data_IF_606370323462
#
_entry.id   IF_606370323462
#
_cell.length_a   1.000
_cell.length_b   1.000
_cell.length_c   1.000
_cell.angle_alpha   90.00
_cell.angle_beta   90.00
_cell.angle_gamma   90.00
#
_symmetry.space_group_name_H-M   'P 1'
#
loop_
_entity.id
_entity.type
_entity.pdbx_description
1 polymer ?
#
# COMPACT_ATOMS: atom_id res chain seq x y z
N UNK A 1 26.27 11.05 -91.58
CA UNK A 1 25.73 12.35 -90.78
C UNK A 1 24.15 11.69 -90.07
N UNK A 2 24.52 11.18 -88.67
CA UNK A 2 23.49 10.30 -88.10
C UNK A 2 23.15 10.87 -86.93
N UNK A 3 22.37 11.81 -86.96
CA UNK A 3 21.14 12.59 -85.74
C UNK A 3 21.21 11.29 -84.62
N UNK A 4 21.21 10.88 -83.51
CA UNK A 4 20.57 10.25 -82.22
C UNK A 4 19.84 11.56 -81.44
N UNK A 5 18.65 11.03 -81.76
CA UNK A 5 17.42 11.55 -80.76
C UNK A 5 17.33 11.02 -79.16
N UNK A 6 17.93 11.50 -78.16
CA UNK A 6 17.69 11.14 -77.01
C UNK A 6 16.20 11.41 -76.62
N UNK A 7 15.55 10.26 -75.79
CA UNK A 7 14.01 10.28 -75.12
C UNK A 7 14.54 10.31 -73.53
N UNK A 8 14.07 11.64 -73.91
CA UNK A 8 13.49 11.93 -72.21
C UNK A 8 12.65 11.08 -71.38
N UNK A 9 12.83 10.12 -70.55
CA UNK A 9 11.80 9.07 -69.50
C UNK A 9 11.59 10.45 -68.61
N UNK A 10 9.89 10.75 -68.22
CA UNK A 10 9.52 11.55 -67.35
C UNK A 10 9.41 10.31 -66.38
N UNK A 11 9.56 10.45 -65.37
CA UNK A 11 9.76 9.75 -63.96
C UNK A 11 8.45 10.32 -63.74
N UNK A 12 7.70 9.29 -63.62
CA UNK A 12 5.85 9.20 -62.86
C UNK A 12 6.68 9.77 -60.78
N UNK A 13 5.74 10.37 -60.65
CA UNK A 13 6.60 10.55 -59.10
C UNK A 13 5.73 9.68 -58.34
N UNK A 14 6.05 8.68 -57.68
CA UNK A 14 5.57 7.91 -56.74
C UNK A 14 4.61 8.66 -55.54
N UNK A 15 3.41 8.13 -55.16
CA UNK A 15 2.29 8.35 -54.01
C UNK A 15 3.34 8.05 -53.17
N UNK A 16 3.27 9.77 -52.11
CA UNK A 16 3.70 9.42 -50.83
C UNK A 16 2.31 8.76 -49.72
N UNK A 17 2.28 7.45 -49.42
CA UNK A 17 2.11 7.04 -48.47
C UNK A 17 1.83 7.90 -47.31
N UNK A 18 0.62 7.90 -47.26
CA UNK A 18 0.25 8.95 -45.51
C UNK A 18 0.05 7.54 -45.10
N UNK A 19 0.65 7.34 -43.73
CA UNK A 19 0.47 6.95 -42.68
C UNK A 19 -0.64 7.40 -41.77
N UNK A 20 -1.90 6.96 -42.06
CA UNK A 20 -3.19 7.16 -40.93
C UNK A 20 -3.30 6.37 -40.14
N UNK A 21 -2.37 6.97 -38.90
CA UNK A 21 -2.29 6.63 -37.91
C UNK A 21 -3.91 6.55 -37.55
N UNK A 22 -4.66 5.68 -37.59
CA UNK A 22 -5.85 5.66 -37.11
C UNK A 22 -5.56 4.48 -35.69
N UNK A 23 -5.42 4.35 -34.84
CA UNK A 23 -5.58 3.52 -34.15
C UNK A 23 -5.19 4.35 -32.69
N UNK A 24 -5.54 5.24 -32.10
CA UNK A 24 -5.48 5.48 -30.62
C UNK A 24 -6.66 4.56 -30.13
N UNK A 25 -6.12 3.60 -29.68
CA UNK A 25 -6.54 2.19 -28.94
C UNK A 25 -6.91 3.55 -27.59
N UNK A 26 -8.37 3.84 -27.58
CA UNK A 26 -9.02 4.64 -26.38
C UNK A 26 -8.42 3.32 -25.07
N UNK A 27 -7.60 3.48 -24.95
CA UNK A 27 -7.61 3.24 -23.20
C UNK A 27 -8.63 3.02 -22.71
N UNK A 28 -9.35 2.23 -22.53
CA UNK A 28 -10.94 1.97 -21.92
C UNK A 28 -10.17 2.36 -20.85
N UNK A 29 -11.21 3.27 -19.95
CA UNK A 29 -10.96 4.17 -18.71
C UNK A 29 -11.45 2.45 -18.11
N UNK A 30 -10.17 1.95 -17.34
CA UNK A 30 -10.08 0.88 -16.40
C UNK A 30 -11.53 1.39 -15.34
N UNK A 31 -12.58 1.10 -15.15
CA UNK A 31 -13.49 0.89 -13.96
C UNK A 31 -13.03 -0.08 -12.98
N UNK A 32 -12.08 0.55 -12.34
CA UNK A 32 -12.39 0.13 -10.99
C UNK A 32 -13.61 -0.03 -10.44
N UNK A 33 -14.10 -1.72 -10.33
CA UNK A 33 -15.43 -1.66 -9.94
C UNK A 33 -14.77 -1.41 -8.36
N UNK A 34 -15.67 0.04 -8.05
CA UNK A 34 -15.51 -0.40 -6.23
C UNK A 34 -16.15 -1.17 -5.64
N UNK A 35 -15.62 -2.71 -5.64
CA UNK A 35 -16.09 -3.76 -5.11
C UNK A 35 -15.38 -3.40 -4.30
N UNK A 36 -16.07 -4.17 -2.75
CA UNK A 36 -15.33 -3.99 -1.12
C UNK A 36 -14.26 -4.04 -0.73
N UNK A 37 -13.34 -3.46 -1.98
CA UNK A 37 -11.72 -3.62 -1.80
C UNK A 37 -11.36 -3.29 -0.59
N UNK A 38 -10.36 -3.43 0.09
CA UNK A 38 -8.86 -3.25 1.12
C UNK A 38 -9.13 -1.34 1.55
N UNK A 39 -9.58 -1.60 2.36
CA UNK A 39 -9.65 -0.20 3.35
C UNK A 39 -8.94 -0.07 4.59
N UNK A 40 -7.68 1.24 4.01
CA UNK A 40 -6.46 1.20 5.45
C UNK A 40 -6.96 2.35 6.47
N UNK A 41 -7.68 2.05 7.51
CA UNK A 41 -7.83 3.08 8.36
C UNK A 41 -6.81 3.64 9.07
N UNK A 42 -5.84 4.82 8.94
CA UNK A 42 -5.10 5.56 9.63
C UNK A 42 -5.43 5.74 11.33
N UNK A 43 -4.79 5.09 11.98
CA UNK A 43 -5.20 5.41 12.96
C UNK A 43 -4.10 6.57 14.18
N UNK A 44 -4.14 7.89 14.49
CA UNK A 44 -3.35 8.87 14.94
C UNK A 44 -3.51 8.97 17.16
N UNK A 45 -4.30 7.59 17.44
CA UNK A 45 -4.27 7.95 19.01
C UNK A 45 -3.13 7.47 19.61
N UNK A 46 -2.11 7.04 19.11
CA UNK A 46 -0.49 6.62 19.27
C UNK A 46 0.14 7.82 19.27
N UNK A 47 -0.14 9.04 18.66
CA UNK A 47 1.11 9.82 17.86
C UNK A 47 0.99 10.91 19.11
N UNK A 48 1.81 10.27 19.86
CA UNK A 48 2.29 11.21 21.27
C UNK A 48 2.80 12.37 21.03
N UNK A 49 3.51 12.36 19.85
CA UNK A 49 4.70 13.63 20.00
C UNK A 49 3.74 14.40 18.76
N UNK A 50 2.44 14.82 18.83
CA UNK A 50 1.58 15.33 17.29
C UNK A 50 2.26 15.63 16.26
N UNK A 51 2.80 14.66 15.83
CA UNK A 51 3.49 15.10 13.86
C UNK A 51 2.05 15.24 13.33
N UNK A 52 1.16 14.51 13.50
CA UNK A 52 -0.18 14.15 12.36
C UNK A 52 -1.19 15.38 13.11
N UNK A 53 -0.95 16.26 13.97
CA UNK A 53 -1.91 17.37 14.40
C UNK A 53 -1.69 18.58 13.01
N UNK A 54 -0.91 18.39 12.31
CA UNK A 54 -1.05 19.04 10.91
C UNK A 54 -1.70 18.10 9.67
N UNK A 55 -2.81 18.77 9.12
CA UNK A 55 -3.81 18.11 8.22
C UNK A 55 -2.85 17.61 6.87
N UNK A 56 -2.03 18.74 6.68
CA UNK A 56 -0.57 17.94 5.36
C UNK A 56 -0.07 16.86 5.60
N UNK A 57 0.26 16.71 6.71
CA UNK A 57 0.97 15.40 6.88
C UNK A 57 -0.10 14.35 6.61
N UNK A 58 -1.36 13.86 7.19
CA UNK A 58 -2.29 13.65 7.14
C UNK A 58 -2.94 13.00 5.66
N UNK A 59 -3.03 14.13 4.99
CA UNK A 59 -3.26 13.94 3.73
C UNK A 59 -2.38 13.64 2.65
N UNK A 60 -1.17 13.85 3.44
CA UNK A 60 -0.14 12.86 2.49
C UNK A 60 -0.23 11.63 2.83
N UNK A 61 -0.27 11.31 4.00
CA UNK A 61 -0.28 9.39 4.30
C UNK A 61 -1.59 8.83 3.74
N UNK A 62 -2.52 10.00 3.95
CA UNK A 62 -3.66 9.14 3.37
C UNK A 62 -3.80 8.99 1.77
N UNK A 63 -3.30 9.87 1.24
CA UNK A 63 -2.95 9.87 -0.11
C UNK A 63 -2.19 8.28 -0.54
N UNK A 64 -0.97 8.12 0.18
CA UNK A 64 -0.33 6.99 0.07
C UNK A 64 -0.75 5.65 0.24
N UNK A 65 -1.95 5.71 1.45
CA UNK A 65 -2.85 4.54 1.67
C UNK A 65 -3.48 4.60 0.59
N UNK A 66 -4.53 5.05 0.11
CA UNK A 66 -5.61 5.34 -0.95
C UNK A 66 -5.07 4.91 -2.48
N UNK A 67 -3.54 5.16 -2.75
CA UNK A 67 -3.15 4.31 -3.71
C UNK A 67 -2.75 3.12 -3.73
N UNK A 68 -2.43 2.33 -2.64
CA UNK A 68 -2.45 0.99 -2.17
C UNK A 68 -3.45 0.52 -2.05
N UNK A 69 -4.85 1.03 -1.48
CA UNK A 69 -6.26 0.70 -1.68
C UNK A 69 -6.90 0.07 -2.74
N UNK A 70 -6.29 1.08 -3.72
CA UNK A 70 -6.65 1.22 -5.47
C UNK A 70 -6.42 -0.17 -6.14
N UNK A 71 -5.43 -0.48 -5.48
CA UNK A 71 -4.30 -1.79 -6.21
C UNK A 71 -4.73 -3.49 -5.34
N UNK A 72 -5.32 -3.20 -4.59
CA UNK A 72 -5.55 -4.78 -3.25
C UNK A 72 -7.02 -4.37 -3.49
N UNK A 73 -6.94 -5.88 -4.15
CA UNK A 73 -8.89 -6.22 -4.26
C UNK A 73 -8.93 -7.31 -2.76
N UNK A 74 -8.55 -7.62 -1.90
CA UNK A 74 -9.05 -8.56 -0.68
C UNK A 74 -10.19 -8.39 -0.52
N UNK A 75 -11.18 -9.20 0.21
CA UNK A 75 -12.01 -9.34 0.98
C UNK A 75 -11.96 -9.88 2.46
N UNK A 76 -11.47 -9.26 3.32
CA UNK A 76 -11.10 -9.25 4.73
C UNK A 76 -11.97 -9.41 5.43
N UNK A 77 -12.10 -10.40 6.07
CA UNK A 77 -13.64 -10.60 7.14
C UNK A 77 -13.19 -10.23 8.19
N UNK A 78 -14.41 -9.12 8.78
CA UNK A 78 -14.18 -8.72 9.73
C UNK A 78 -13.97 -9.71 11.27
N UNK A 79 -12.97 -8.39 12.27
CA UNK A 79 -12.19 -9.33 13.48
C UNK A 79 -13.75 -8.93 14.57
N UNK A 80 -14.14 -9.38 15.26
CA UNK A 80 -15.56 -9.00 16.36
C UNK A 80 -15.40 -10.02 17.63
N UNK A 81 -14.43 -9.24 18.63
CA UNK A 81 -14.68 -10.20 19.60
C UNK A 81 -15.82 -9.81 20.29
N UNK A 82 -16.01 -11.07 21.07
CA UNK A 82 -17.28 -11.34 22.15
C UNK A 82 -17.43 -12.08 23.37
N UNK A 83 -18.06 -12.45 24.33
CA UNK A 83 -17.53 -12.97 25.90
C UNK A 83 -17.04 -14.02 25.28
N UNK A 84 -16.54 -14.91 24.26
CA UNK A 84 -16.58 -16.14 24.38
C UNK A 84 -14.97 -15.74 22.95
N UNK A 85 -14.96 -14.87 22.95
CA UNK A 85 -13.96 -14.94 21.69
C UNK A 85 -12.87 -13.45 22.29
N UNK A 86 -11.46 -13.54 22.41
CA UNK A 86 -10.94 -11.97 22.60
C UNK A 86 -9.45 -12.15 22.16
N UNK A 87 -8.67 -11.39 21.82
CA UNK A 87 -7.42 -11.44 21.63
C UNK A 87 -7.02 -9.70 21.73
N UNK A 88 -5.69 -10.11 21.45
CA UNK A 88 -5.06 -8.88 21.98
C UNK A 88 -3.81 -8.67 21.07
N UNK A 89 -4.31 -7.57 20.03
CA UNK A 89 -3.44 -7.31 19.18
C UNK A 89 -1.81 -6.25 19.72
N UNK A 90 -1.13 -6.62 19.03
CA UNK A 90 0.04 -5.87 20.09
C UNK A 90 1.06 -5.33 18.77
N UNK A 91 1.57 -4.05 18.91
CA UNK A 91 2.65 -3.39 17.87
C UNK A 91 3.53 -2.87 18.65
N UNK A 92 4.39 -2.09 18.08
CA UNK A 92 5.70 -1.34 18.65
C UNK A 92 4.76 0.41 18.20
N UNK A 93 4.67 0.83 19.58
CA UNK A 93 4.04 2.29 20.00
C UNK A 93 4.79 3.47 19.24
N UNK A 94 4.22 3.77 18.17
CA UNK A 94 4.70 4.53 16.84
C UNK A 94 5.53 6.11 17.58
N UNK A 95 4.70 6.22 18.68
CA UNK A 95 5.30 7.41 19.52
C UNK A 95 6.44 7.36 20.41
N UNK A 96 6.16 6.56 21.04
CA UNK A 96 7.66 5.84 21.92
C UNK A 96 8.16 4.70 21.99
N UNK A 97 8.00 3.85 20.67
CA UNK A 97 8.59 2.74 20.59
C UNK A 97 8.80 1.64 21.73
N UNK A 98 7.59 1.79 22.39
CA UNK A 98 7.49 0.23 23.84
C UNK A 98 6.46 -0.41 22.84
N UNK A 99 6.60 -1.41 23.38
CA UNK A 99 5.23 -2.27 23.01
C UNK A 99 4.27 -1.94 23.63
N UNK A 100 3.07 -2.47 22.49
CA UNK A 100 1.46 -1.52 23.04
C UNK A 100 1.06 -2.68 22.65
N UNK A 101 -0.25 -2.93 23.41
CA UNK A 101 -1.29 -4.20 23.41
C UNK A 101 -2.89 -3.50 23.31
N UNK A 102 -3.04 -3.91 22.37
CA UNK A 102 -4.63 -2.83 22.20
C UNK A 102 -5.29 -4.27 22.71
N UNK A 103 -6.30 -4.09 23.05
CA UNK A 103 -7.31 -5.81 24.00
C UNK A 103 -8.96 -5.89 22.80
N UNK A 104 -8.84 -6.29 22.84
CA UNK A 104 -10.30 -6.72 21.81
C UNK A 104 -10.79 -5.48 20.59
N UNK A 105 -9.31 -5.21 20.23
CA UNK A 105 -9.83 -4.23 18.75
C UNK A 105 -10.79 -5.16 17.66
N UNK A 106 -11.78 -3.93 17.47
CA UNK A 106 -12.52 -4.70 16.42
C UNK A 106 -12.31 -3.67 15.30
N UNK A 107 -12.27 -5.23 14.33
CA UNK A 107 -11.97 -4.54 12.84
C UNK A 107 -13.21 -4.58 11.63
N UNK A 108 -13.23 -3.64 10.92
CA UNK A 108 -14.86 -3.95 10.02
C UNK A 108 -13.90 -5.28 9.03
N UNK A 109 -15.24 -5.62 8.33
CA UNK A 109 -14.74 -6.15 7.21
C UNK A 109 -14.22 -5.27 6.27
N UNK A 110 -13.67 -5.75 5.40
CA UNK A 110 -12.33 -5.09 4.44
C UNK A 110 -11.92 -4.34 4.91
N UNK A 111 -11.44 -4.20 5.93
CA UNK A 111 -9.97 -3.21 6.87
C UNK A 111 -8.78 -3.95 7.67
N UNK A 112 -7.96 -2.72 7.29
CA UNK A 112 -7.14 -2.95 8.19
C UNK A 112 -6.61 -1.47 8.88
N UNK A 113 -6.77 -2.24 10.12
CA UNK A 113 -6.21 -0.21 11.24
C UNK A 113 -4.53 -0.54 11.66
N UNK A 114 -4.07 0.64 10.82
CA UNK A 114 -2.65 1.11 10.94
C UNK A 114 -2.03 2.11 12.00
N UNK A 115 -1.67 1.88 12.89
CA UNK A 115 -1.55 3.10 13.97
C UNK A 115 0.30 3.87 13.35
N UNK A 116 -0.17 5.04 13.45
CA UNK A 116 0.79 6.03 12.63
C UNK A 116 1.06 6.75 13.90
N UNK A 117 2.32 7.43 13.91
CA UNK A 117 2.84 8.17 14.68
C UNK A 117 4.27 9.26 14.19
N UNK A 118 5.14 9.05 15.16
CA UNK A 118 6.50 9.79 15.13
C UNK A 118 7.16 9.89 16.37
N UNK A 119 8.71 9.61 16.26
CA UNK A 119 9.63 10.02 17.08
C UNK A 119 10.96 9.97 16.26
N UNK A 120 12.16 10.03 16.94
CA UNK A 120 13.45 10.64 16.88
C UNK A 120 13.81 8.69 16.51
N UNK A 121 14.05 7.98 15.54
CA UNK A 121 14.34 6.70 14.89
C UNK A 121 15.69 6.83 14.88
N UNK A 122 16.00 7.76 14.06
CA UNK A 122 17.14 7.17 13.34
C UNK A 122 17.24 6.50 11.58
N UNK A 123 16.24 6.72 11.56
CA UNK A 123 15.88 6.17 9.82
C UNK A 123 14.72 7.01 9.26
N UNK A 124 14.37 7.14 8.02
CA UNK A 124 13.32 8.22 7.76
C UNK A 124 11.87 7.38 8.22
N UNK A 125 11.58 6.47 7.97
CA UNK A 125 10.48 5.32 8.44
C UNK A 125 10.70 3.76 9.39
N UNK A 126 9.51 3.46 9.59
CA UNK A 126 9.76 2.06 10.38
C UNK A 126 7.97 1.96 10.29
N UNK A 127 7.70 0.90 9.41
CA UNK A 127 6.52 0.18 9.41
C UNK A 127 6.59 -1.51 9.69
N UNK A 128 5.88 -2.15 9.94
CA UNK A 128 5.70 -3.32 10.27
C UNK A 128 4.24 -4.06 10.34
N UNK A 129 3.67 -5.38 9.83
CA UNK A 129 2.48 -5.69 10.89
C UNK A 129 2.83 -5.68 11.87
N UNK A 130 0.75 -5.97 12.70
CA UNK A 130 0.81 -5.81 14.17
C UNK A 130 0.75 -7.69 14.22
N UNK A 131 1.66 -8.23 16.00
CA UNK A 131 1.35 -9.08 16.34
C UNK A 131 0.09 -9.57 16.70
N UNK A 132 -0.33 -10.82 17.21
CA UNK A 132 -1.21 -10.88 18.11
C UNK A 132 -1.47 -12.24 18.72
N UNK A 133 -2.46 -12.21 20.06
CA UNK A 133 -2.15 -13.78 21.00
C UNK A 133 -3.91 -13.55 20.61
N UNK A 134 -4.93 -14.77 20.42
CA UNK A 134 -6.07 -14.73 20.39
C UNK A 134 -6.76 -15.98 21.24
N UNK A 135 -8.19 -15.95 22.02
CA UNK A 135 -8.61 -17.60 22.71
C UNK A 135 -10.13 -17.21 21.77
N UNK A 136 -11.02 -18.62 21.63
CA UNK A 136 -12.36 -18.35 21.03
C UNK A 136 -12.65 -19.85 20.29
N UNK A 137 -13.60 -19.30 19.80
CA UNK A 137 -13.96 -20.08 18.60
C UNK A 137 -13.37 -20.41 17.66
N UNK A 138 -13.07 -21.64 16.71
CA UNK A 138 -12.38 -21.51 15.40
C UNK A 138 -12.48 -20.97 14.36
N UNK A 139 -13.87 -20.32 14.71
CA UNK A 139 -14.09 -19.46 12.99
C UNK A 139 -13.59 -17.89 13.50
N UNK A 140 -13.85 -17.51 15.03
CA UNK A 140 -13.06 -16.44 15.52
C UNK A 140 -11.51 -16.82 15.25
N UNK A 141 -11.10 -17.45 15.52
CA UNK A 141 -9.39 -17.63 15.21
C UNK A 141 -9.14 -17.19 13.76
N UNK A 142 -9.87 -18.03 12.96
CA UNK A 142 -9.59 -17.97 11.71
C UNK A 142 -9.73 -16.72 10.91
N UNK A 143 -10.98 -15.91 11.59
CA UNK A 143 -10.84 -14.63 11.51
C UNK A 143 -9.76 -12.94 11.77
N UNK A 144 -9.15 -14.15 12.93
CA UNK A 144 -8.01 -13.29 12.73
C UNK A 144 -6.66 -13.91 12.08
N UNK A 145 -6.23 -15.01 11.80
CA UNK A 145 -4.99 -15.66 11.37
C UNK A 145 -4.79 -15.83 9.72
N UNK A 146 -5.99 -15.80 9.14
CA UNK A 146 -6.11 -16.07 7.94
C UNK A 146 -7.13 -14.71 7.36
N UNK A 147 -8.14 -14.65 8.08
CA UNK A 147 -9.28 -13.19 7.41
C UNK A 147 -9.81 -13.87 6.63
N UNK A 148 -10.08 -14.72 6.24
CA UNK A 148 -11.26 -15.70 5.23
C UNK A 148 -10.51 -15.98 4.26
N UNK A 149 -9.07 -15.55 3.86
CA UNK A 149 -8.19 -15.52 2.91
C UNK A 149 -7.63 -17.11 2.81
N UNK A 150 -7.43 -17.79 0.90
CA UNK A 150 -6.81 -19.08 0.84
C UNK A 150 -5.61 -18.80 1.00
N UNK A 151 -4.55 -19.99 1.16
CA UNK A 151 -3.12 -20.10 0.91
C UNK A 151 -2.43 -19.81 1.89
N UNK A 152 -3.22 -19.22 2.83
CA UNK A 152 -2.35 -18.59 4.13
C UNK A 152 -2.13 -19.82 5.13
N UNK A 153 -1.81 -20.29 5.13
CA UNK A 153 -1.08 -21.55 6.04
C UNK A 153 -0.38 -20.86 7.19
N UNK A 154 -0.34 -21.88 8.20
CA UNK A 154 0.30 -21.23 9.90
C UNK A 154 1.67 -20.30 9.27
N UNK A 155 1.75 -19.35 10.37
CA UNK A 155 2.71 -18.24 10.16
C UNK A 155 4.53 -18.79 9.62
N UNK A 156 4.32 -20.28 9.87
CA UNK A 156 5.70 -20.83 9.85
C UNK A 156 5.33 -21.74 8.25
N UNK A 157 4.44 -21.87 7.81
CA UNK A 157 4.61 -22.82 6.88
C UNK A 157 5.36 -22.10 5.43
N UNK A 158 5.92 -23.31 4.90
CA UNK A 158 6.80 -22.92 3.36
C UNK A 158 5.74 -23.27 2.12
N UNK A 159 4.60 -23.25 2.44
CA UNK A 159 3.59 -22.86 1.43
C UNK A 159 2.82 -21.80 1.51
N UNK A 160 2.60 -20.86 2.58
CA UNK A 160 2.22 -19.62 2.50
C UNK A 160 2.71 -19.20 1.51
N UNK A 161 1.46 -18.59 1.09
CA UNK A 161 1.90 -18.17 -0.98
C UNK A 161 0.58 -16.65 -0.59
N UNK A 162 -0.26 -16.18 0.54
CA UNK A 162 -0.64 -15.44 1.12
C UNK A 162 -0.51 -14.69 2.22
N UNK A 163 -1.04 -13.37 2.02
CA UNK A 163 -0.70 -12.75 3.36
C UNK A 163 -1.92 -11.77 3.73
N UNK A 164 -2.98 -11.78 4.42
CA UNK A 164 -4.06 -11.12 5.44
C UNK A 164 -3.87 -10.36 7.22
N UNK A 165 -2.86 -9.20 6.48
CA UNK A 165 -2.40 -8.52 8.06
C UNK A 165 -3.90 -8.15 8.66
N UNK A 166 -4.32 -7.91 9.99
CA UNK A 166 -5.04 -7.13 10.50
C UNK A 166 -4.43 -5.98 10.74
N UNK A 167 -3.60 -5.15 10.46
CA UNK A 167 -3.17 -3.77 10.79
C UNK A 167 -1.71 -3.84 10.92
N UNK A 168 -1.36 -2.75 11.50
CA UNK A 168 0.15 -2.65 11.99
C UNK A 168 0.08 -1.22 12.72
N UNK A 169 1.54 -0.87 12.40
CA UNK A 169 2.21 0.67 13.11
C UNK A 169 3.14 0.82 12.17
N UNK A 170 3.17 2.12 11.89
CA UNK A 170 3.95 3.16 10.81
C UNK A 170 4.82 4.03 12.02
N UNK A 171 5.61 4.37 12.11
CA UNK A 171 7.05 5.27 13.11
C UNK A 171 7.81 6.31 11.48
N UNK A 172 7.58 7.44 11.60
CA UNK A 172 8.21 8.10 11.06
C UNK A 172 9.44 9.04 11.76
N UNK A 173 10.58 9.23 11.38
CA UNK A 173 11.75 10.12 12.21
C UNK A 173 11.31 11.95 12.07
N UNK A 174 11.30 12.21 13.09
CA UNK A 174 11.08 13.52 13.49
C UNK A 174 12.04 14.77 12.97
N UNK A 175 13.27 14.17 12.75
CA UNK A 175 14.27 14.61 12.63
C UNK A 175 15.00 15.53 10.85
N UNK A 176 14.25 14.49 9.71
CA UNK A 176 14.41 15.16 8.66
C UNK A 176 13.72 16.27 8.27
N UNK A 177 13.99 17.37 6.98
CA UNK A 177 13.23 18.09 6.71
C UNK A 177 12.38 17.16 5.54
N UNK A 178 11.38 17.33 5.85
CA UNK A 178 10.26 16.38 5.51
C UNK A 178 9.32 17.77 4.43
N UNK A 179 9.63 17.27 2.99
CA UNK A 179 8.38 17.44 1.58
C UNK A 179 7.09 16.93 1.45
N UNK A 180 6.04 17.39 2.09
CA UNK A 180 5.07 16.63 2.24
C UNK A 180 3.69 17.29 0.92
N UNK A 181 4.60 17.80 -0.17
CA UNK A 181 4.08 18.25 -1.48
C UNK A 181 4.22 16.98 -2.14
N UNK A 182 3.50 17.54 -3.63
CA UNK A 182 3.37 16.62 -4.93
C UNK A 182 4.37 17.08 -5.92
N UNK A 183 5.14 18.27 -5.98
CA UNK A 183 6.72 18.88 -6.60
C UNK A 183 7.59 17.88 -5.56
N UNK A 184 8.83 17.46 -6.66
CA UNK A 184 9.82 17.17 -6.16
C UNK A 184 10.86 17.68 -4.80
N UNK A 185 11.21 16.72 -4.00
CA UNK A 185 11.76 17.41 -3.21
C UNK A 185 13.05 18.26 -3.43
N UNK A 186 13.08 19.49 -2.62
CA UNK A 186 14.39 20.28 -2.79
C UNK A 186 15.33 19.60 -2.51
N UNK A 187 16.77 20.17 -2.62
CA UNK A 187 17.79 19.45 -1.83
C UNK A 187 17.94 19.10 -0.60
N UNK A 188 17.87 18.47 0.25
CA UNK A 188 18.44 18.20 1.38
C UNK A 188 16.65 17.96 1.81
N UNK A 189 16.08 17.54 1.51
CA UNK A 189 14.60 17.17 1.83
C UNK A 189 14.07 16.13 1.58
N UNK A 190 13.17 15.47 2.70
CA UNK A 190 13.11 13.97 2.04
C UNK A 190 11.45 14.00 1.53
N UNK A 191 11.17 12.91 0.47
CA UNK A 191 9.72 12.96 0.10
C UNK A 191 8.97 12.02 0.68
N UNK A 192 7.98 12.78 1.76
CA UNK A 192 7.32 12.02 3.18
C UNK A 192 6.58 11.01 2.47
N UNK A 193 5.67 11.56 1.04
CA UNK A 193 4.97 10.39 0.15
C UNK A 193 5.36 8.93 -0.13
N UNK A 194 6.59 9.03 -1.02
CA UNK A 194 7.69 8.12 -1.00
C UNK A 194 7.83 6.86 0.31
N UNK A 195 8.13 7.37 1.65
CA UNK A 195 8.31 7.02 2.76
C UNK A 195 7.04 5.95 2.91
N UNK A 196 5.62 7.07 3.20
CA UNK A 196 4.66 6.34 3.44
C UNK A 196 3.91 5.25 3.18
N UNK A 197 4.46 5.24 1.54
CA UNK A 197 3.73 4.50 0.55
C UNK A 197 5.11 2.95 0.72
N UNK A 198 6.22 2.93 0.83
CA UNK A 198 7.25 1.88 1.85
C UNK A 198 7.04 1.50 2.82
N UNK A 199 6.22 2.30 4.35
CA UNK A 199 6.28 1.50 5.52
C UNK A 199 4.99 1.38 5.27
N UNK A 200 3.50 1.55 4.66
CA UNK A 200 2.66 1.14 4.52
C UNK A 200 2.83 -0.35 3.63
N UNK A 201 3.61 -0.78 2.92
CA UNK A 201 3.93 -1.54 2.44
C UNK A 201 4.88 -3.04 2.91
N UNK A 202 5.05 -2.31 3.99
CA UNK A 202 5.74 -3.44 5.17
C UNK A 202 4.81 -3.54 5.72
N UNK A 203 3.52 -2.97 6.34
CA UNK A 203 2.23 -3.43 6.77
C UNK A 203 1.52 -4.37 6.18
N UNK A 204 2.08 -4.23 4.96
CA UNK A 204 0.79 -5.26 3.22
C UNK A 204 2.17 -6.45 3.29
N UNK A 205 2.55 -6.87 4.29
CA UNK A 205 3.77 -7.98 3.82
C UNK A 205 5.00 -7.69 2.78
N UNK A 206 5.02 -6.90 2.54
CA UNK A 206 5.94 -6.34 1.17
C UNK A 206 7.50 -6.31 1.85
N UNK A 207 8.17 -7.08 2.11
CA UNK A 207 9.47 -7.76 2.53
C UNK A 207 9.35 -7.92 3.99
N UNK A 208 7.98 -8.42 4.45
CA UNK A 208 8.06 -9.04 6.26
C UNK A 208 7.01 -10.08 6.20
N UNK A 209 6.50 -10.42 5.02
CA UNK A 209 5.76 -11.63 4.92
C UNK A 209 6.46 -12.70 4.72
N UNK A 210 6.39 -14.05 5.54
CA UNK A 210 6.76 -15.28 5.16
C UNK A 210 7.03 -15.50 3.48
N UNK A 211 5.70 -15.52 3.50
CA UNK A 211 5.44 -15.44 1.76
C UNK A 211 5.91 -14.92 0.86
N UNK A 212 6.66 -13.88 1.24
CA UNK A 212 7.37 -12.92 0.66
C UNK A 212 9.13 -13.49 -0.13
N UNK A 213 9.43 -14.16 0.79
CA UNK A 213 10.70 -15.27 0.59
C UNK A 213 10.66 -16.59 0.18
N UNK A 214 9.48 -16.54 -0.75
CA UNK A 214 9.40 -18.20 -1.41
C UNK A 214 9.23 -17.54 -2.69
#
# INVERSE_FOLDING_TARGET
MFRRRFSSRQRNPRPKRRLFLNGLEHLEPRIVLAGDGLSIVLDYSLDTNNFFNDQTRKDTLQRAATVLESRINDELTAITPSDNNSWDATITHPGNGASHQLHNLTIPQGSIIIFAGARNIGSLGIGGPGGFQASGTSVFLDSITDRGQTGIDSINSVNTIDYAPWGGHITFDTSPTWNFGVEQPSSGENDFYSVALHEIGHVLGVGTADSWDN
#
